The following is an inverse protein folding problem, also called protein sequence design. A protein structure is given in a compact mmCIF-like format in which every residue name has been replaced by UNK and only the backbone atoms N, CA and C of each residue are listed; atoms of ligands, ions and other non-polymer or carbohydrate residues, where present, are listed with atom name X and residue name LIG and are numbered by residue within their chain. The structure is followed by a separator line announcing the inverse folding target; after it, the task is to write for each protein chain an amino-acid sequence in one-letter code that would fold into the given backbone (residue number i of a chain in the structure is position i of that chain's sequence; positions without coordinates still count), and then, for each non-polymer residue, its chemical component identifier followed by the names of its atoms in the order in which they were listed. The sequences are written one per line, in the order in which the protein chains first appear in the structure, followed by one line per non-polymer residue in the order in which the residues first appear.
data_IF_634383131420
#
_entry.id   IF_634383131420
#
_cell.length_a   1.000
_cell.length_b   1.000
_cell.length_c   1.000
_cell.angle_alpha   90.00
_cell.angle_beta   90.00
_cell.angle_gamma   90.00
#
_symmetry.space_group_name_H-M   'P 1'
#
loop_
_entity.id
_entity.type
_entity.pdbx_description
1 polymer ?
#
# COMPACT_ATOMS: atom_id res chain seq x y z
N UNK A 1 3.07 -16.68 15.46
CA UNK A 1 3.32 -15.53 16.02
C UNK A 1 3.88 -14.60 14.94
N UNK A 2 3.29 -13.51 14.49
CA UNK A 2 3.71 -12.52 13.88
C UNK A 2 4.85 -12.24 14.19
N UNK A 3 5.98 -11.98 12.78
CA UNK A 3 7.01 -10.95 13.34
C UNK A 3 6.36 -9.42 12.84
N UNK A 4 7.25 -9.23 13.73
CA UNK A 4 6.87 -7.64 13.44
C UNK A 4 7.33 -7.27 11.89
N UNK A 5 6.14 -6.25 11.52
CA UNK A 5 6.04 -5.75 10.33
C UNK A 5 6.80 -4.37 9.80
N UNK A 6 7.64 -4.48 9.01
CA UNK A 6 8.68 -3.50 8.96
C UNK A 6 7.95 -2.65 8.31
N UNK A 7 7.70 -2.63 7.13
CA UNK A 7 6.96 -1.58 6.11
C UNK A 7 5.67 -1.31 6.09
N UNK A 8 4.83 -0.53 6.05
CA UNK A 8 2.94 -0.82 6.25
C UNK A 8 3.13 -0.08 4.44
N UNK A 9 2.84 -0.44 3.46
CA UNK A 9 2.71 0.26 1.78
C UNK A 9 0.88 0.29 2.02
N UNK A 10 0.64 1.87 1.79
CA UNK A 10 -0.23 2.57 1.77
C UNK A 10 -0.92 2.62 0.64
N UNK A 11 -1.92 2.06 0.11
CA UNK A 11 -2.54 2.63 -1.56
C UNK A 11 -4.39 2.63 -1.14
N UNK A 12 -4.18 4.09 -1.76
CA UNK A 12 -5.56 4.20 -1.56
C UNK A 12 -6.17 4.10 -2.91
N UNK A 13 -7.52 3.88 -3.38
CA UNK A 13 -8.12 3.35 -4.29
C UNK A 13 -9.72 4.10 -4.57
N UNK A 14 -10.09 4.55 -5.59
CA UNK A 14 -11.26 4.83 -6.08
C UNK A 14 -11.33 5.04 -7.58
N UNK A 15 -12.32 3.77 -8.50
CA UNK A 15 -13.08 4.10 -9.28
C UNK A 15 -11.34 3.91 -9.83
N UNK A 16 -10.44 2.59 -9.74
CA UNK A 16 -9.01 2.35 -10.13
C UNK A 16 -9.30 0.92 -10.68
N UNK A 17 -10.53 0.67 -11.33
CA UNK A 17 -10.75 -0.61 -12.05
C UNK A 17 -9.57 -1.41 -12.83
N UNK A 18 -9.17 -0.02 -14.03
CA UNK A 18 -8.53 -0.55 -14.82
C UNK A 18 -7.23 -0.64 -14.62
N UNK A 19 -6.27 -0.18 -13.21
CA UNK A 19 -5.08 -0.03 -13.03
C UNK A 19 -5.03 -0.92 -11.35
N UNK A 20 -5.88 -0.94 -10.64
CA UNK A 20 -5.37 -1.06 -9.14
C UNK A 20 -4.99 -2.92 -9.64
N UNK A 21 -5.38 -3.47 -10.43
CA UNK A 21 -4.65 -4.83 -10.00
C UNK A 21 -2.96 -5.06 -10.56
N UNK A 22 -2.68 -3.53 -11.39
CA UNK A 22 -1.15 -3.65 -12.00
C UNK A 22 -0.56 -3.28 -10.24
N UNK A 23 -1.06 -1.94 -9.72
CA UNK A 23 -1.00 -1.67 -8.38
C UNK A 23 -0.64 -2.38 -7.32
N UNK A 24 -1.55 -3.66 -7.27
CA UNK A 24 -1.53 -4.59 -6.40
C UNK A 24 -0.72 -5.39 -6.78
N UNK A 25 -0.46 -5.98 -7.74
CA UNK A 25 0.36 -7.20 -7.89
C UNK A 25 2.26 -6.40 -7.78
N UNK A 26 2.02 -5.24 -8.23
CA UNK A 26 3.61 -4.41 -7.82
C UNK A 26 4.24 -5.01 -6.85
N UNK A 27 3.03 -4.70 -6.28
CA UNK A 27 3.59 -3.93 -4.43
C UNK A 27 3.17 -5.73 -3.73
N UNK A 28 2.58 -6.84 -3.92
CA UNK A 28 2.56 -8.16 -3.46
C UNK A 28 4.03 -8.82 -3.81
N UNK A 29 4.19 -8.78 -5.02
CA UNK A 29 5.30 -9.52 -5.67
C UNK A 29 6.64 -8.73 -5.49
N UNK A 30 7.24 -7.92 -4.30
CA UNK A 30 8.09 -7.39 -3.69
C UNK A 30 8.91 -8.47 -2.96
N UNK A 31 10.31 -8.20 -3.53
CA UNK A 31 11.34 -9.06 -2.91
C UNK A 31 11.54 -8.78 -1.70
N UNK A 32 11.69 -8.87 -0.83
CA UNK A 32 12.38 -8.62 1.28
C UNK A 32 12.77 -9.69 1.88
N UNK A 33 13.26 -9.15 2.37
CA UNK A 33 13.74 -10.20 3.88
C UNK A 33 13.28 -9.83 4.82
N UNK A 34 12.31 -9.07 4.96
CA UNK A 34 12.03 -8.85 5.82
C UNK A 34 10.38 -8.69 5.72
N UNK A 35 8.96 -8.93 6.61
CA UNK A 35 7.95 -9.07 6.47
C UNK A 35 7.29 -7.50 6.44
N UNK A 36 6.31 -7.45 5.21
CA UNK A 36 5.62 -5.84 5.07
C UNK A 36 4.10 -6.36 4.88
N UNK A 37 2.96 -5.62 4.90
CA UNK A 37 1.88 -5.39 4.51
C UNK A 37 0.73 -4.64 3.65
N UNK A 38 0.12 -4.51 3.46
CA UNK A 38 -0.24 -3.67 2.41
C UNK A 38 -1.85 -3.11 2.60
N UNK A 39 -1.97 -1.91 3.45
CA UNK A 39 -3.45 -1.20 3.56
C UNK A 39 -3.93 -0.75 2.29
N UNK A 40 -5.11 -1.09 2.00
CA UNK A 40 -5.43 -0.40 1.00
C UNK A 40 -6.99 -0.50 0.97
N UNK A 41 -7.14 0.92 0.62
CA UNK A 41 -8.62 1.47 1.04
C UNK A 41 -9.49 1.60 -0.22
N UNK A 42 -10.55 1.01 -0.36
CA UNK A 42 -11.71 1.32 -1.25
C UNK A 42 -12.39 2.75 -0.85
N UNK A 43 -12.52 3.64 -1.17
CA UNK A 43 -13.17 4.72 -1.22
C UNK A 43 -14.38 4.64 -1.57
N UNK A 44 -15.13 3.69 -1.38
CA UNK A 44 -16.72 3.66 -1.67
C UNK A 44 -16.51 3.70 -3.39
N UNK A 45 -15.46 2.64 -4.00
CA UNK A 45 -15.95 2.62 -5.53
C UNK A 45 -17.37 2.10 -5.98
N UNK A 46 -17.48 2.45 -7.23
CA UNK A 46 -18.70 2.43 -8.06
C UNK A 46 -18.03 1.61 -9.12
N UNK A 47 -16.88 0.84 -9.19
CA UNK A 47 -17.17 -0.01 -10.33
C UNK A 47 -16.30 -1.20 -9.37
N UNK A 48 -15.40 -2.05 -10.46
CA UNK A 48 -14.92 -3.40 -10.16
C UNK A 48 -13.68 -2.88 -9.29
N UNK A 49 -13.45 -1.80 -8.81
CA UNK A 49 -12.14 -1.61 -7.71
C UNK A 49 -12.06 -2.67 -6.67
N UNK A 50 -13.34 -2.92 -5.82
CA UNK A 50 -13.49 -3.66 -4.75
C UNK A 50 -13.19 -5.06 -5.08
N UNK A 51 -13.82 -5.32 -6.01
CA UNK A 51 -13.56 -6.67 -6.24
C UNK A 51 -12.56 -7.24 -6.18
N UNK A 52 -11.46 -6.60 -6.94
CA UNK A 52 -10.28 -6.71 -7.71
C UNK A 52 -9.33 -6.85 -6.32
N UNK A 53 -9.87 -5.68 -5.15
CA UNK A 53 -9.04 -5.80 -4.11
C UNK A 53 -9.13 -6.82 -3.46
N UNK A 54 -10.80 -7.55 -2.82
CA UNK A 54 -11.14 -8.79 -2.58
C UNK A 54 -9.89 -9.76 -3.12
N UNK A 55 -10.36 -10.03 -4.53
CA UNK A 55 -9.22 -11.21 -4.78
C UNK A 55 -8.25 -11.14 -4.27
N UNK A 56 -7.07 -10.12 -4.46
CA UNK A 56 -6.11 -10.18 -3.88
C UNK A 56 -5.84 -10.74 -2.04
N UNK A 57 -6.67 -9.42 -1.67
CA UNK A 57 -7.06 -10.00 0.07
C UNK A 57 -7.35 -11.65 0.43
N UNK A 58 -8.09 -12.22 -0.41
CA UNK A 58 -8.08 -13.33 -0.68
C UNK A 58 -6.80 -14.49 -0.66
N UNK A 59 -6.39 -13.92 -2.03
CA UNK A 59 -5.14 -14.58 -2.41
C UNK A 59 -3.33 -14.80 -1.79
N UNK A 60 -3.77 -13.09 -0.64
CA UNK A 60 -2.29 -12.90 0.26
C UNK A 60 -3.00 -12.28 1.33
N UNK A 61 -3.39 -13.15 2.18
CA UNK A 61 -4.09 -12.85 3.47
C UNK A 61 -2.76 -12.40 4.60
N UNK A 62 -1.88 -12.88 4.08
CA UNK A 62 -0.61 -12.38 5.14
C UNK A 62 0.17 -11.33 4.93
N UNK A 63 -0.33 -10.80 3.87
CA UNK A 63 0.01 -9.07 3.36
C UNK A 63 -1.13 -7.97 3.53
N UNK A 64 -1.97 -8.41 2.60
CA UNK A 64 -2.95 -7.35 1.98
C UNK A 64 -4.05 -7.35 2.92
N UNK A 65 -4.37 -6.11 3.59
CA UNK A 65 -5.50 -5.84 4.86
C UNK A 65 -6.13 -4.69 3.76
N UNK A 66 -7.56 -5.16 3.13
CA UNK A 66 -7.69 -3.74 3.12
C UNK A 66 -9.61 -3.34 4.23
N UNK A 67 -9.34 -2.28 3.63
CA UNK A 67 -10.53 -1.24 4.27
C UNK A 67 -11.67 -0.67 2.95
N UNK A 68 -12.95 -1.00 3.22
CA UNK A 68 -13.97 -1.12 2.46
C UNK A 68 -14.66 -0.07 2.92
N UNK A 69 -14.83 1.24 2.27
CA UNK A 69 -15.82 2.09 2.80
C UNK A 69 -17.37 2.39 2.32
N UNK A 70 -18.12 2.56 2.79
CA UNK A 70 -19.65 2.67 2.43
C UNK A 70 -19.85 3.94 2.17
N UNK A 71 -19.22 5.11 2.43
CA UNK A 71 -19.15 6.75 1.62
C UNK A 71 -17.99 6.68 1.64
N UNK A 72 -18.39 7.84 0.32
CA UNK A 72 -16.53 8.09 0.21
C UNK A 72 -16.53 9.28 1.01
N UNK A 73 -14.85 9.03 1.76
CA UNK A 73 -14.44 9.25 2.81
C UNK A 73 -14.04 10.92 2.50
N UNK A 74 -13.10 11.01 0.66
CA UNK A 74 -12.60 11.85 0.30
C UNK A 74 -13.63 13.22 0.03
N UNK A 75 -14.95 13.10 -0.52
CA UNK A 75 -15.94 13.94 -0.76
C UNK A 75 -16.60 14.52 0.49
N UNK A 76 -16.22 13.99 1.79
CA UNK A 76 -16.69 14.18 3.05
C UNK A 76 -15.53 15.17 3.70
N UNK A 77 -14.23 15.79 3.31
CA UNK A 77 -13.08 16.37 3.41
C UNK A 77 -12.87 15.31 4.49
N UNK A 78 -12.42 13.92 5.00
CA UNK A 78 -12.27 13.56 5.34
C UNK A 78 -10.37 12.83 5.00
N UNK A 79 -9.87 12.86 5.89
CA UNK A 79 -8.09 12.73 5.43
C UNK A 79 -7.96 11.09 5.44
N UNK A 80 -8.15 10.46 4.35
CA UNK A 80 -7.61 8.59 4.87
C UNK A 80 -6.68 8.28 5.43
N UNK A 81 -5.55 9.16 5.24
CA UNK A 81 -4.29 8.61 5.84
C UNK A 81 -4.65 8.86 7.39
N UNK A 82 -5.02 9.59 7.92
CA UNK A 82 -5.24 10.28 8.97
C UNK A 82 -6.36 9.27 10.02
N UNK A 83 -7.52 8.95 8.92
CA UNK A 83 -8.53 8.29 9.43
C UNK A 83 -8.92 6.89 9.14
N UNK A 84 -7.78 5.97 8.93
CA UNK A 84 -7.85 4.20 8.01
C UNK A 84 -6.41 3.91 8.17
N UNK A 85 -5.30 4.87 7.66
CA UNK A 85 -4.14 4.19 7.32
C UNK A 85 -3.01 3.89 8.52
N UNK A 86 -2.95 5.35 8.75
CA UNK A 86 -1.93 5.57 10.30
C UNK A 86 -2.36 5.10 11.57
N UNK A 87 -3.80 5.18 11.82
CA UNK A 87 -3.69 4.20 13.23
C UNK A 87 -4.27 2.88 12.96
N UNK A 88 -3.56 2.03 11.67
CA UNK A 88 -3.64 0.54 11.49
C UNK A 88 -2.62 0.33 11.27
N UNK A 89 -1.45 1.05 10.75
CA UNK A 89 -0.62 0.66 10.30
C UNK A 89 0.37 -0.01 11.14
N UNK A 90 1.13 -0.90 11.18
CA UNK A 90 1.96 -1.28 11.82
C UNK A 90 3.64 -1.19 11.96
N UNK A 91 4.11 -0.67 10.74
CA UNK A 91 5.24 -0.92 10.07
C UNK A 91 5.95 0.15 10.87
N UNK A 92 7.20 0.31 10.76
CA UNK A 92 7.97 1.01 11.31
C UNK A 92 8.29 2.54 9.90
N UNK A 93 8.81 1.83 9.01
CA UNK A 93 8.33 2.79 7.44
C UNK A 93 7.25 2.55 7.09
N UNK A 94 6.45 3.41 6.50
CA UNK A 94 5.21 3.66 5.23
C UNK A 94 6.02 4.11 3.90
N UNK A 95 5.35 3.11 2.98
CA UNK A 95 5.48 3.55 1.62
C UNK A 95 4.04 3.87 1.05
N UNK A 96 4.26 4.32 0.14
CA UNK A 96 2.81 4.69 -0.93
C UNK A 96 2.85 4.68 -2.08
N UNK A 97 1.94 3.61 -2.63
CA UNK A 97 1.76 3.39 -3.91
C UNK A 97 -0.21 3.90 -4.27
N UNK A 98 -0.08 4.46 -4.78
CA UNK A 98 -1.85 4.85 -4.93
C UNK A 98 -2.21 3.74 -6.23
N UNK A 99 -3.87 3.64 -6.75
CA UNK A 99 -4.06 2.71 -6.86
C UNK A 99 -4.44 2.79 -8.29
N UNK A 100 -3.75 4.09 -8.54
CA UNK A 100 -3.74 4.16 -10.14
C UNK A 100 -2.36 3.96 -10.75
N UNK A 101 -1.28 3.52 -9.89
CA UNK A 101 0.38 3.58 -10.16
C UNK A 101 0.55 2.36 -9.92
N UNK A 102 2.24 1.78 -10.11
CA UNK A 102 2.57 0.65 -10.21
C UNK A 102 3.67 0.81 -9.55
N UNK A 103 4.58 0.26 -9.33
CA UNK A 103 6.09 0.03 -8.89
C UNK A 103 6.78 -0.97 -10.35
N UNK A 104 7.99 -0.26 -10.60
CA UNK A 104 8.42 -1.17 -11.80
C UNK A 104 9.83 -2.12 -11.05
N UNK A 105 10.15 -1.53 -9.65
CA UNK A 105 11.57 -2.47 -9.22
C UNK A 105 10.92 -3.47 -8.55
N UNK A 106 10.68 -4.92 -8.35
CA UNK A 106 10.58 -5.57 -7.44
C UNK A 106 11.56 -5.73 -6.27
N UNK A 107 12.35 -5.22 -6.35
CA UNK A 107 13.25 -4.71 -5.17
C UNK A 107 13.41 -3.58 -4.21
N UNK A 108 12.54 -2.89 -5.07
CA UNK A 108 12.14 -1.36 -4.03
C UNK A 108 12.32 -0.98 -3.18
N UNK A 109 11.31 -1.55 -2.47
CA UNK A 109 11.20 -1.74 -0.96
C UNK A 109 12.61 -1.91 0.19
N UNK A 110 12.51 -3.06 -0.33
CA UNK A 110 14.37 -3.43 0.31
C UNK A 110 15.33 -2.76 -0.01
N UNK A 111 15.69 -1.93 -1.21
CA UNK A 111 16.34 -1.06 -1.74
C UNK A 111 16.57 0.12 -0.55
N UNK A 112 15.15 0.63 -0.64
CA UNK A 112 14.92 1.90 0.30
C UNK A 112 15.06 1.43 1.51
N UNK A 113 14.75 0.53 2.18
CA UNK A 113 14.61 0.31 3.54
C UNK A 113 16.44 0.17 3.45
N UNK A 114 16.86 -0.18 3.17
CA UNK A 114 18.41 -0.55 3.49
C UNK A 114 19.05 0.49 3.20
N UNK A 115 18.65 1.66 2.97
CA UNK A 115 19.10 2.67 2.92
C UNK A 115 18.88 3.36 4.03
N UNK A 116 17.55 3.76 4.51
CA UNK A 116 17.31 4.33 5.59
C UNK A 116 17.50 3.15 7.12
N UNK A 117 17.92 2.20 6.74
CA UNK A 117 18.54 1.73 7.87
C UNK A 117 20.13 1.88 8.34
N UNK A 118 20.78 2.14 7.00
CA UNK A 118 21.98 2.22 7.14
C UNK A 118 22.24 3.96 7.11
N UNK A 119 21.71 4.74 7.10
CA UNK A 119 21.53 6.35 7.01
C UNK A 119 20.04 6.47 8.24
N UNK A 120 20.51 6.12 9.48
CA UNK A 120 19.46 6.48 10.34
C UNK A 120 18.87 7.95 10.54
N UNK A 121 19.99 9.42 9.96
CA UNK A 121 19.94 10.87 9.72
C UNK A 121 18.67 11.09 8.78
N UNK A 122 18.51 10.10 8.20
CA UNK A 122 17.36 10.80 6.87
C UNK A 122 16.06 9.62 7.36
N UNK A 123 14.95 10.69 7.58
CA UNK A 123 13.50 10.35 7.79
C UNK A 123 12.71 9.66 6.69
N UNK A 124 13.23 9.69 5.09
CA UNK A 124 12.35 9.89 4.15
C UNK A 124 13.22 9.44 2.69
N UNK A 125 12.81 8.44 1.63
CA UNK A 125 13.48 8.22 1.06
C UNK A 125 12.62 8.31 -0.47
N UNK A 126 12.94 8.31 -1.21
CA UNK A 126 12.72 8.90 -2.69
C UNK A 126 12.84 8.13 -4.15
N UNK A 127 12.35 7.77 -4.88
CA UNK A 127 12.88 7.31 -6.19
C UNK A 127 12.55 8.18 -7.75
N UNK A 128 13.40 7.73 -8.68
CA UNK A 128 12.75 8.40 -9.72
C UNK A 128 11.36 7.78 -10.02
N UNK A 129 10.83 8.89 -10.88
CA UNK A 129 9.63 8.58 -11.53
C UNK A 129 9.47 8.47 -13.47
N UNK A 130 9.54 7.30 -14.15
CA UNK A 130 9.35 7.49 -15.24
C UNK A 130 7.90 8.12 -15.48
N UNK A 131 8.06 8.96 -16.28
CA UNK A 131 6.78 9.96 -17.15
C UNK A 131 6.37 9.43 -18.84
#
# INVERSE_FOLDING_TARGET
MSKDCLVSVLCTAYNHEEYIRDALESIVTQQTDFPFELLVNDDASTDGTAAIIREYAEKYPDIVRPFYQEKNLYSQDIDIYYAVFFPNARGKYVAFCEGDDYWTDPTKLQRQVDFLEAHPEYSACVHNTLL
#
